data_IF_009375278367
#
_entry.id   IF_009375278367
#
_cell.length_a   1.000
_cell.length_b   1.000
_cell.length_c   1.000
_cell.angle_alpha   90.00
_cell.angle_beta   90.00
_cell.angle_gamma   90.00
#
_symmetry.space_group_name_H-M   'P 1'
#
loop_
_entity.id
_entity.type
_entity.pdbx_description
1 polymer ?
#
# COMPACT_ATOMS: atom_id res chain seq x y z
N UNK A 1 -2.18 0.75 41.81
CA UNK A 1 -2.52 0.05 40.46
C UNK A 1 -1.74 0.73 39.60
N UNK A 2 -0.95 -0.09 38.80
CA UNK A 2 0.74 0.55 38.38
C UNK A 2 0.09 1.48 37.58
N UNK A 3 0.05 2.65 37.12
CA UNK A 3 -0.39 3.66 35.79
C UNK A 3 0.35 3.61 34.55
N UNK A 4 1.61 3.14 35.24
CA UNK A 4 2.56 3.16 34.36
C UNK A 4 2.87 2.15 33.18
N UNK A 5 2.49 0.52 33.91
CA UNK A 5 2.21 -0.64 33.72
C UNK A 5 1.19 -0.93 32.37
N UNK A 6 -0.31 -0.41 32.49
CA UNK A 6 -1.13 -0.20 31.78
C UNK A 6 -0.61 0.91 30.79
N UNK A 7 0.40 1.72 30.83
CA UNK A 7 0.81 2.28 29.82
C UNK A 7 0.94 1.44 28.56
N UNK A 8 2.36 0.44 29.03
CA UNK A 8 3.39 -0.04 28.89
C UNK A 8 2.89 -1.34 28.15
N UNK A 9 1.87 -1.97 28.60
CA UNK A 9 1.23 -3.28 28.46
C UNK A 9 -0.02 -2.21 27.12
N UNK A 10 -0.54 -1.59 26.89
CA UNK A 10 -1.48 -1.01 26.18
C UNK A 10 -0.20 -0.92 24.70
N UNK A 11 0.72 -0.19 24.63
CA UNK A 11 1.56 -0.27 23.69
C UNK A 11 2.17 -1.60 22.72
N UNK A 12 2.19 -2.22 23.71
CA UNK A 12 3.43 -3.93 23.14
C UNK A 12 1.63 -4.63 22.84
N UNK A 13 0.52 -4.04 23.38
CA UNK A 13 -1.06 -5.12 23.07
C UNK A 13 -0.79 -4.53 21.12
N UNK A 14 -0.88 -3.18 20.85
CA UNK A 14 -1.05 -2.09 19.93
C UNK A 14 -0.35 -2.97 18.73
N UNK A 15 0.99 -2.94 19.23
CA UNK A 15 2.09 -3.54 18.54
C UNK A 15 2.23 -4.70 17.69
N UNK A 16 1.66 -5.94 18.88
CA UNK A 16 1.43 -7.27 18.69
C UNK A 16 0.36 -7.35 17.54
N UNK A 17 -0.95 -6.87 18.18
CA UNK A 17 -1.95 -6.53 16.99
C UNK A 17 -1.84 -6.26 15.77
N UNK A 18 -0.90 -4.90 15.25
CA UNK A 18 -0.21 -4.84 13.82
C UNK A 18 0.26 -5.81 13.23
N UNK A 19 0.97 -6.42 13.95
CA UNK A 19 2.07 -8.24 13.44
C UNK A 19 1.23 -8.72 13.11
N UNK A 20 0.12 -8.85 13.61
CA UNK A 20 -0.70 -10.47 13.71
C UNK A 20 -1.58 -10.29 12.36
N UNK A 21 -2.29 -8.67 12.08
CA UNK A 21 -3.28 -8.24 11.31
C UNK A 21 -2.07 -8.09 9.83
N UNK A 22 -1.17 -8.00 10.33
CA UNK A 22 -0.08 -7.71 8.59
C UNK A 22 0.04 -9.42 8.25
N UNK A 23 0.31 -10.49 9.32
CA UNK A 23 0.59 -12.13 9.12
C UNK A 23 -0.78 -12.38 8.46
N UNK A 24 -2.12 -12.44 9.12
CA UNK A 24 -3.03 -12.87 8.79
C UNK A 24 -3.97 -12.96 7.34
N UNK A 25 -3.45 -10.61 7.33
CA UNK A 25 -3.73 -10.65 5.38
C UNK A 25 -2.93 -11.09 4.28
N UNK A 26 -1.67 -11.21 4.42
CA UNK A 26 -0.63 -12.01 3.61
C UNK A 26 -1.11 -13.65 3.54
N UNK A 27 -1.50 -14.51 4.26
CA UNK A 27 -1.46 -15.75 4.58
C UNK A 27 -2.73 -15.54 3.73
N UNK A 28 -4.32 -15.18 3.90
CA UNK A 28 -5.59 -15.46 3.30
C UNK A 28 -6.06 -14.64 2.37
N UNK A 29 -4.82 -14.21 1.08
CA UNK A 29 -5.70 -13.31 0.18
C UNK A 29 -5.51 -14.70 -1.00
N UNK A 30 -6.94 -14.80 -1.10
CA UNK A 30 -7.02 -15.23 -2.91
C UNK A 30 -6.47 -15.00 -3.55
N UNK A 31 -6.31 -16.35 -4.82
CA UNK A 31 -4.97 -16.17 -5.38
C UNK A 31 -5.55 -14.86 -6.34
N UNK A 32 -6.57 -14.67 -6.47
CA UNK A 32 -7.24 -13.83 -7.25
C UNK A 32 -7.07 -11.71 -7.56
N UNK A 33 -6.31 -12.11 -5.60
CA UNK A 33 -6.84 -10.83 -5.27
C UNK A 33 -4.76 -10.36 -5.09
N UNK A 34 -4.15 -11.30 -6.03
CA UNK A 34 -2.67 -11.05 -6.14
C UNK A 34 -2.65 -10.31 -7.44
N UNK A 35 -2.54 -8.70 -7.67
CA UNK A 35 -2.13 -8.08 -8.47
C UNK A 35 -1.06 -8.93 -9.78
N UNK A 36 -0.51 -9.36 -9.67
CA UNK A 36 0.43 -10.15 -10.57
C UNK A 36 0.15 -11.63 -11.37
N UNK A 37 -0.37 -11.84 -10.35
CA UNK A 37 -1.21 -13.19 -10.58
C UNK A 37 -1.89 -13.02 -12.16
N UNK A 38 -2.70 -11.93 -11.69
CA UNK A 38 -4.06 -11.46 -12.48
C UNK A 38 -3.50 -10.71 -14.04
N UNK A 39 -2.01 -10.28 -14.01
CA UNK A 39 -1.80 -9.65 -15.16
C UNK A 39 -0.70 -10.66 -16.01
N UNK A 40 -0.44 -11.38 -14.68
CA UNK A 40 -0.05 -12.95 -15.76
C UNK A 40 -0.86 -13.99 -17.08
N UNK A 41 -2.07 -13.76 -16.00
CA UNK A 41 -3.29 -14.66 -16.33
C UNK A 41 -4.01 -13.56 -18.26
N UNK A 42 -4.27 -12.59 -17.82
CA UNK A 42 -4.14 -11.26 -18.53
C UNK A 42 -3.10 -11.28 -19.92
N UNK A 43 -1.72 -11.35 -19.63
CA UNK A 43 -0.88 -11.15 -20.78
C UNK A 43 -0.87 -12.85 -21.00
N UNK A 44 -0.90 -14.19 -20.43
CA UNK A 44 -1.28 -14.89 -21.32
C UNK A 44 -2.24 -15.25 -22.55
N UNK A 45 -3.95 -14.19 -22.01
CA UNK A 45 -5.24 -14.46 -22.99
C UNK A 45 -4.67 -13.28 -23.75
N UNK A 46 -3.63 -12.55 -23.39
CA UNK A 46 -2.87 -11.48 -24.26
C UNK A 46 -2.50 -12.26 -25.65
N UNK A 47 -1.76 -13.09 -25.52
CA UNK A 47 -0.53 -13.60 -26.28
C UNK A 47 -1.63 -15.00 -27.12
N UNK A 48 -2.69 -15.78 -26.39
CA UNK A 48 -3.32 -16.54 -27.11
C UNK A 48 -4.01 -15.66 -28.51
N UNK A 49 -4.77 -14.49 -27.94
CA UNK A 49 -5.81 -13.63 -29.04
C UNK A 49 -4.57 -13.08 -30.15
N UNK A 50 -2.87 -12.70 -29.80
CA UNK A 50 -2.45 -12.70 -30.48
C UNK A 50 -1.71 -13.56 -31.42
N UNK A 51 -1.73 -14.25 -31.22
CA UNK A 51 -1.35 -15.83 -32.02
C UNK A 51 -2.82 -15.96 -32.96
N UNK A 52 -3.87 -15.97 -32.74
CA UNK A 52 -5.15 -15.95 -33.61
C UNK A 52 -4.94 -14.77 -34.01
N UNK A 53 -5.02 -13.63 -34.17
CA UNK A 53 -4.77 -12.30 -34.73
C UNK A 53 -4.04 -12.58 -35.91
N UNK A 54 -2.77 -13.00 -35.36
CA UNK A 54 -1.26 -13.33 -35.97
C UNK A 54 -1.99 -14.04 -37.67
N UNK A 55 -2.07 -15.11 -37.45
CA UNK A 55 -2.50 -15.68 -38.95
C UNK A 55 -3.42 -15.42 -40.06
N UNK A 56 -4.38 -14.05 -39.23
CA UNK A 56 -5.10 -12.93 -40.37
C UNK A 56 -4.36 -11.88 -40.65
N UNK A 57 -3.64 -11.50 -40.22
CA UNK A 57 -2.85 -10.91 -41.02
C UNK A 57 -1.84 -10.91 -41.63
N UNK A 58 -1.07 -11.90 -41.34
CA UNK A 58 -0.08 -12.88 -42.54
C UNK A 58 -0.72 -13.07 -43.69
N UNK A 59 -2.37 -13.51 -43.37
CA UNK A 59 -2.81 -13.51 -45.34
C UNK A 59 -3.52 -12.04 -45.62
N UNK A 60 -3.32 -11.15 -44.85
CA UNK A 60 -4.08 -10.26 -45.19
C UNK A 60 -2.89 -8.90 -45.68
N UNK A 61 -1.84 -8.45 -44.69
CA UNK A 61 -0.58 -7.79 -45.12
C UNK A 61 0.81 -8.45 -45.58
N UNK A 62 0.81 -8.35 -46.54
CA UNK A 62 2.01 -8.28 -47.43
C UNK A 62 3.49 -7.18 -46.58
N UNK A 63 2.90 -6.85 -45.79
CA UNK A 63 4.13 -6.23 -45.52
C UNK A 63 5.53 -7.03 -44.56
N UNK A 64 6.47 -5.87 -44.21
CA UNK A 64 7.39 -7.00 -43.47
C UNK A 64 6.95 -7.33 -42.01
N UNK A 65 7.80 -8.34 -41.94
CA UNK A 65 7.41 -9.05 -40.99
C UNK A 65 7.47 -8.51 -39.31
N UNK A 66 8.22 -7.37 -39.40
CA UNK A 66 8.26 -6.39 -38.10
C UNK A 66 7.16 -6.17 -37.97
N UNK A 67 6.48 -5.29 -38.75
CA UNK A 67 5.14 -4.76 -38.95
C UNK A 67 3.90 -5.37 -38.87
N UNK A 68 4.04 -6.87 -38.89
CA UNK A 68 3.06 -7.62 -39.00
C UNK A 68 2.93 -7.55 -37.23
N UNK A 69 4.10 -8.04 -36.32
CA UNK A 69 4.01 -8.29 -35.33
C UNK A 69 3.63 -7.27 -34.49
N UNK A 70 4.65 -5.88 -34.83
CA UNK A 70 3.99 -5.24 -34.11
C UNK A 70 2.44 -4.53 -34.35
N UNK A 71 1.67 -4.92 -35.13
CA UNK A 71 0.42 -4.68 -35.39
C UNK A 71 -0.70 -5.51 -34.40
N UNK A 72 -0.11 -6.73 -34.68
CA UNK A 72 -0.64 -8.03 -34.03
C UNK A 72 -0.72 -7.34 -32.29
N UNK A 73 0.77 -7.17 -31.92
CA UNK A 73 1.00 -7.15 -30.65
C UNK A 73 -0.08 -5.39 -30.29
N UNK A 74 -0.23 -4.89 -31.10
CA UNK A 74 -0.80 -3.81 -30.34
C UNK A 74 -2.47 -3.96 -30.51
N UNK A 75 -3.18 -4.75 -31.68
CA UNK A 75 -4.36 -4.86 -31.52
C UNK A 75 -4.47 -5.80 -30.27
N UNK A 76 -3.98 -6.99 -29.94
CA UNK A 76 -4.37 -7.62 -29.35
C UNK A 76 -4.10 -7.03 -27.83
N UNK A 77 -2.89 -5.95 -27.60
CA UNK A 77 -3.19 -5.16 -26.47
C UNK A 77 -4.50 -4.14 -25.95
N UNK A 78 -4.56 -3.53 -27.03
CA UNK A 78 -6.30 -2.85 -27.16
C UNK A 78 -6.97 -3.93 -26.84
N UNK A 79 -7.35 -5.22 -27.13
CA UNK A 79 -8.31 -5.95 -26.59
C UNK A 79 -8.74 -5.99 -25.56
N UNK A 80 -7.59 -6.57 -24.58
CA UNK A 80 -7.11 -6.90 -22.93
C UNK A 80 -6.93 -5.57 -22.49
N UNK A 81 -6.77 -4.59 -23.22
CA UNK A 81 -5.94 -3.28 -22.38
C UNK A 81 -7.60 -2.79 -22.34
N UNK A 82 -9.00 -2.47 -22.90
CA UNK A 82 -10.23 -1.63 -22.69
C UNK A 82 -10.89 -2.23 -21.70
N UNK A 83 -11.23 -4.10 -21.33
CA UNK A 83 -11.98 -4.33 -20.32
C UNK A 83 -11.33 -4.26 -19.08
N UNK A 84 -9.67 -4.36 -19.37
CA UNK A 84 -9.06 -4.12 -17.96
C UNK A 84 -9.46 -2.20 -17.26
N UNK A 85 -9.65 -1.15 -18.15
CA UNK A 85 -9.95 -0.26 -18.05
C UNK A 85 -11.56 -0.27 -17.72
N UNK A 86 -12.31 -0.93 -18.24
CA UNK A 86 -13.43 -0.61 -17.70
C UNK A 86 -13.59 -1.03 -16.64
N UNK A 87 -13.05 -2.63 -15.80
CA UNK A 87 -13.30 -2.65 -14.60
C UNK A 87 -12.49 -2.01 -13.66
N UNK A 88 -11.80 -1.25 -13.99
CA UNK A 88 -11.52 -0.22 -13.19
C UNK A 88 -12.30 0.56 -12.63
N UNK A 89 -12.76 1.50 -13.59
CA UNK A 89 -13.70 2.54 -13.65
C UNK A 89 -14.88 2.07 -13.04
N UNK A 90 -15.59 0.90 -13.22
CA UNK A 90 -17.04 0.76 -12.74
C UNK A 90 -16.16 0.71 -11.29
N UNK A 91 -15.56 0.39 -10.74
CA UNK A 91 -15.29 0.54 -9.24
C UNK A 91 -14.72 1.32 -8.49
N UNK A 92 -14.32 2.43 -9.37
CA UNK A 92 -14.16 3.80 -9.03
C UNK A 92 -15.56 4.30 -8.90
N UNK A 93 -16.72 3.89 -9.38
CA UNK A 93 -17.69 4.29 -9.62
C UNK A 93 -18.41 3.77 -8.01
N UNK A 94 -18.36 3.10 -7.64
CA UNK A 94 -19.42 2.40 -6.73
C UNK A 94 -19.11 3.13 -5.03
N UNK A 95 -17.94 4.65 -5.11
CA UNK A 95 -17.52 5.16 -3.80
C UNK A 95 -18.10 6.59 -3.95
N UNK A 96 -19.02 6.94 -5.34
CA UNK A 96 -18.77 8.73 -5.60
C UNK A 96 -20.45 8.68 -5.78
N UNK A 97 -20.43 10.30 -5.13
CA UNK A 97 -21.95 10.65 -5.42
C UNK A 97 -21.85 10.86 -6.65
N UNK A 98 -23.49 11.03 -6.83
CA UNK A 98 -24.31 10.67 -8.17
C UNK A 98 -24.34 11.82 -8.89
N UNK A 99 -23.62 12.90 -8.63
CA UNK A 99 -23.07 14.25 -9.94
C UNK A 99 -21.07 13.44 -10.86
N UNK A 100 -20.28 12.87 -9.78
CA UNK A 100 -19.46 12.68 -9.82
C UNK A 100 -19.65 11.05 -10.95
N UNK A 101 -20.52 9.97 -10.73
CA UNK A 101 -21.08 8.83 -11.12
C UNK A 101 -21.14 9.91 -12.57
N UNK A 102 -22.32 10.55 -12.59
CA UNK A 102 -22.27 10.58 -14.40
C UNK A 102 -20.85 10.92 -14.90
N UNK A 103 -20.38 11.84 -14.88
CA UNK A 103 -19.01 11.67 -15.35
C UNK A 103 -17.87 10.31 -15.49
N UNK A 104 -18.05 9.67 -14.78
CA UNK A 104 -17.87 8.09 -15.12
C UNK A 104 -18.33 7.90 -15.81
N UNK A 105 -19.74 7.39 -15.95
CA UNK A 105 -20.83 6.97 -16.60
C UNK A 105 -20.51 7.10 -18.46
N UNK A 106 -20.05 8.59 -18.69
CA UNK A 106 -19.75 8.86 -19.85
C UNK A 106 -18.54 8.02 -20.41
N UNK A 107 -16.78 8.12 -19.52
CA UNK A 107 -15.91 7.26 -19.77
C UNK A 107 -16.11 5.75 -19.79
N UNK A 108 -17.09 5.44 -19.11
CA UNK A 108 -17.67 4.04 -19.42
C UNK A 108 -17.86 3.77 -20.88
N UNK A 109 -18.65 4.58 -20.84
CA UNK A 109 -19.50 4.47 -22.30
C UNK A 109 -18.50 4.76 -23.34
N UNK A 110 -17.38 5.34 -23.12
CA UNK A 110 -16.52 5.90 -24.04
C UNK A 110 -15.64 4.60 -24.76
N UNK A 111 -15.18 3.96 -23.53
CA UNK A 111 -14.66 2.47 -23.38
C UNK A 111 -15.09 1.55 -23.87
N UNK A 112 -16.54 1.01 -23.87
CA UNK A 112 -17.56 0.25 -24.09
C UNK A 112 -17.42 -0.05 -25.94
N UNK A 113 -17.35 1.68 -26.13
CA UNK A 113 -17.76 1.77 -27.85
C UNK A 113 -16.33 1.52 -28.28
N UNK A 114 -15.17 2.16 -27.74
CA UNK A 114 -13.87 1.78 -28.20
C UNK A 114 -13.51 0.55 -28.31
N UNK A 115 -13.56 -0.45 -27.26
CA UNK A 115 -13.78 -2.07 -27.43
C UNK A 115 -14.76 -2.49 -28.63
N UNK A 116 -16.06 -1.89 -28.52
CA UNK A 116 -16.83 -2.15 -28.97
C UNK A 116 -16.20 -2.10 -30.68
N UNK A 117 -15.25 -0.97 -30.96
CA UNK A 117 -15.25 -0.86 -32.37
C UNK A 117 -14.46 -1.82 -33.01
N UNK A 118 -12.85 -1.57 -32.33
CA UNK A 118 -11.67 -2.50 -32.22
C UNK A 118 -12.34 -4.06 -32.86
N UNK A 119 -13.10 -4.86 -31.51
CA UNK A 119 -13.70 -6.30 -31.94
C UNK A 119 -14.22 -6.30 -33.10
N UNK A 120 -15.37 -5.27 -32.83
CA UNK A 120 -16.26 -5.31 -34.76
C UNK A 120 -15.06 -5.40 -35.98
N UNK A 121 -14.22 -4.63 -36.11
CA UNK A 121 -12.99 -4.58 -36.86
C UNK A 121 -12.38 -5.68 -36.92
N UNK A 122 -11.99 -6.15 -35.83
CA UNK A 122 -11.24 -7.61 -35.91
C UNK A 122 -12.11 -8.68 -36.46
N UNK A 123 -13.10 -9.26 -35.89
CA UNK A 123 -14.33 -9.91 -36.30
C UNK A 123 -14.70 -9.50 -37.94
N UNK A 124 -14.85 -8.47 -38.43
CA UNK A 124 -15.43 -8.20 -39.94
C UNK A 124 -13.99 -8.67 -40.38
N UNK A 125 -12.69 -8.29 -40.32
CA UNK A 125 -11.32 -8.50 -40.98
C UNK A 125 -11.20 -9.87 -40.89
N UNK A 126 -11.32 -10.54 -39.67
CA UNK A 126 -11.51 -12.25 -39.86
C UNK A 126 -12.74 -12.87 -40.99
N UNK A 127 -14.00 -12.21 -40.69
CA UNK A 127 -14.72 -12.32 -41.81
C UNK A 127 -14.74 -12.60 -43.05
N UNK A 128 -14.24 -11.57 -43.62
CA UNK A 128 -13.93 -10.91 -44.64
C UNK A 128 -12.64 -12.14 -45.47
N UNK A 129 -11.70 -12.44 -44.71
CA UNK A 129 -10.59 -13.12 -44.75
C UNK A 129 -10.54 -14.53 -44.79
N UNK A 130 -12.20 -14.89 -44.26
CA UNK A 130 -12.03 -16.24 -44.24
C UNK A 130 -11.75 -17.33 -46.04
N UNK A 131 -11.94 -16.74 -47.00
CA UNK A 131 -11.84 -17.10 -48.05
C UNK A 131 -10.40 -17.53 -48.36
N UNK A 132 -9.96 -16.31 -47.76
CA UNK A 132 -8.06 -16.45 -48.51
C UNK A 132 -7.41 -17.22 -47.04
N UNK A 133 -7.64 -17.26 -46.42
CA UNK A 133 -6.99 -17.82 -45.17
C UNK A 133 -7.84 -19.87 -45.23
N UNK A 134 -8.80 -19.82 -46.03
CA UNK A 134 -8.94 -21.31 -45.69
C UNK A 134 -8.45 -21.81 -47.58
N UNK A 135 -8.62 -21.08 -48.28
CA UNK A 135 -8.08 -21.57 -49.63
C UNK A 135 -6.79 -22.04 -50.07
N UNK A 136 -5.51 -21.81 -48.87
CA UNK A 136 -4.57 -22.34 -49.03
C UNK A 136 -3.66 -23.06 -47.94
N UNK A 137 -4.51 -23.09 -47.22
CA UNK A 137 -4.09 -24.81 -46.31
C UNK A 137 -4.87 -25.61 -45.92
N UNK A 138 -4.78 -26.93 -46.97
CA UNK A 138 -5.11 -27.68 -46.79
C UNK A 138 -4.02 -28.76 -45.46
N UNK A 139 -2.75 -28.20 -45.43
CA UNK A 139 -2.13 -29.14 -44.44
C UNK A 139 -1.87 -28.78 -42.82
N UNK A 140 -1.93 -27.75 -42.50
CA UNK A 140 -1.39 -27.06 -41.22
C UNK A 140 -2.05 -27.51 -39.80
N UNK A 141 -3.37 -27.50 -40.18
CA UNK A 141 -4.26 -27.34 -38.69
C UNK A 141 -5.08 -29.09 -38.26
N UNK A 142 -4.46 -30.03 -38.81
CA UNK A 142 -4.99 -31.01 -38.20
C UNK A 142 -3.82 -32.44 -37.08
N UNK A 143 -2.55 -31.72 -36.43
CA UNK A 143 -1.97 -32.17 -35.81
C UNK A 143 -2.51 -33.54 -34.90
N UNK A 144 -3.85 -34.48 -35.50
CA UNK A 144 -3.94 -35.22 -34.55
C UNK A 144 -5.21 -36.41 -35.04
N UNK A 145 -5.81 -35.67 -36.51
CA UNK A 145 -6.96 -36.85 -36.74
C UNK A 145 -6.61 -36.49 -38.40
N UNK A 146 -5.92 -37.82 -38.59
CA UNK A 146 -6.25 -38.50 -39.93
C UNK A 146 -6.72 -37.54 -41.18
N UNK A 147 -5.32 -37.72 -42.07
CA UNK A 147 -5.71 -37.25 -43.39
C UNK A 147 -6.66 -37.86 -44.59
N UNK A 148 -8.14 -36.76 -44.56
CA UNK A 148 -8.68 -36.97 -45.95
C UNK A 148 -8.54 -35.36 -45.93
N UNK A 149 -8.23 -35.55 -47.57
CA UNK A 149 -8.21 -34.61 -48.63
C UNK A 149 -9.57 -34.07 -48.90
N UNK A 150 -10.65 -33.61 -48.27
CA UNK A 150 -11.65 -33.02 -48.60
C UNK A 150 -10.87 -31.24 -49.21
N UNK A 151 -10.95 -31.53 -50.45
CA UNK A 151 -10.99 -30.06 -51.40
C UNK A 151 -12.09 -28.86 -50.32
N UNK A 152 -11.75 -28.15 -49.26
CA UNK A 152 -12.52 -27.45 -48.73
C UNK A 152 -12.78 -26.87 -49.78
N UNK A 153 -14.49 -26.41 -50.03
CA UNK A 153 -15.40 -25.87 -50.31
C UNK A 153 -15.22 -24.64 -49.52
N UNK A 154 -15.22 -23.26 -49.72
CA UNK A 154 -14.95 -22.53 -48.93
C UNK A 154 -16.52 -21.85 -48.35
N UNK A 155 -17.30 -22.46 -48.69
CA UNK A 155 -18.78 -22.82 -48.05
C UNK A 155 -18.97 -23.58 -47.02
N UNK A 156 -18.10 -24.77 -47.10
CA UNK A 156 -18.33 -25.74 -45.87
C UNK A 156 -18.58 -25.40 -44.77
N UNK A 157 -19.60 -25.75 -43.66
CA UNK A 157 -20.23 -25.00 -43.21
C UNK A 157 -19.56 -25.53 -41.73
N UNK A 158 -18.41 -26.25 -41.93
CA UNK A 158 -17.44 -26.92 -40.58
C UNK A 158 -16.14 -25.37 -40.69
N UNK A 159 -15.96 -24.66 -41.76
CA UNK A 159 -14.65 -23.42 -42.11
C UNK A 159 -15.59 -22.28 -41.47
N UNK A 160 -16.86 -22.16 -42.03
CA UNK A 160 -17.78 -21.47 -41.20
C UNK A 160 -17.69 -20.88 -39.98
N UNK A 161 -18.30 -22.12 -39.25
CA UNK A 161 -18.60 -22.81 -37.51
C UNK A 161 -17.12 -22.74 -37.26
N UNK A 162 -15.65 -23.02 -37.27
CA UNK A 162 -14.85 -22.47 -36.81
C UNK A 162 -14.36 -20.71 -36.84
N UNK A 163 -14.36 -20.30 -37.89
CA UNK A 163 -14.05 -18.94 -38.43
C UNK A 163 -15.22 -18.25 -37.17
N UNK A 164 -16.42 -18.38 -36.93
CA UNK A 164 -17.41 -17.94 -36.10
C UNK A 164 -16.67 -18.23 -34.54
N UNK A 165 -16.35 -19.27 -33.92
CA UNK A 165 -15.81 -19.52 -33.17
C UNK A 165 -14.30 -18.69 -32.90
N UNK A 166 -13.53 -18.59 -33.85
CA UNK A 166 -11.99 -17.89 -33.77
C UNK A 166 -12.57 -16.33 -33.42
N UNK A 167 -14.03 -15.43 -33.92
CA UNK A 167 -14.56 -14.07 -33.91
C UNK A 167 -14.97 -14.35 -32.61
N UNK A 168 -15.90 -15.10 -32.06
CA UNK A 168 -16.10 -15.23 -30.39
C UNK A 168 -15.38 -15.27 -29.47
N UNK A 169 -13.96 -15.94 -29.73
CA UNK A 169 -12.96 -16.12 -28.56
C UNK A 169 -12.05 -15.06 -28.19
N UNK A 170 -11.73 -13.92 -29.13
CA UNK A 170 -11.25 -12.90 -28.27
C UNK A 170 -12.90 -11.69 -27.25
N UNK A 171 -13.78 -12.03 -27.78
CA UNK A 171 -14.83 -11.66 -26.96
C UNK A 171 -14.80 -11.95 -25.10
N UNK A 172 -14.61 -13.54 -25.21
CA UNK A 172 -14.61 -14.50 -24.40
C UNK A 172 -13.41 -14.39 -23.52
N UNK A 173 -12.00 -13.94 -24.21
CA UNK A 173 -10.88 -13.74 -23.30
C UNK A 173 -11.13 -12.15 -22.74
N UNK A 174 -11.65 -11.58 -23.39
CA UNK A 174 -11.84 -10.06 -22.60
C UNK A 174 -12.95 -10.12 -22.07
N UNK A 175 -14.11 -10.90 -21.79
CA UNK A 175 -14.83 -10.90 -20.40
C UNK A 175 -13.95 -11.43 -19.21
N UNK A 176 -13.62 -12.37 -19.53
CA UNK A 176 -12.52 -13.10 -18.16
C UNK A 176 -11.05 -12.10 -17.70
N UNK A 177 -10.76 -11.45 -18.43
CA UNK A 177 -9.90 -10.40 -18.59
C UNK A 177 -10.34 -9.24 -17.60
N UNK A 178 -11.32 -8.66 -18.19
CA UNK A 178 -12.25 -7.36 -17.68
C UNK A 178 -12.95 -8.06 -16.08
N UNK A 179 -13.02 -9.35 -15.83
CA UNK A 179 -13.69 -9.92 -14.68
C UNK A 179 -12.44 -10.14 -13.68
N UNK A 180 -11.45 -10.87 -14.49
CA UNK A 180 -10.43 -11.12 -13.20
C UNK A 180 -10.11 -9.62 -12.65
N UNK A 181 -9.39 -8.70 -13.87
CA UNK A 181 -9.17 -7.05 -13.55
C UNK A 181 -10.63 -6.76 -12.59
N UNK A 182 -11.53 -6.96 -12.47
CA UNK A 182 -12.71 -6.57 -12.05
C UNK A 182 -12.41 -7.03 -9.92
N UNK A 183 -12.59 -8.03 -10.23
CA UNK A 183 -12.10 -8.73 -8.72
C UNK A 183 -11.03 -8.22 -8.16
N UNK A 184 -9.69 -8.36 -8.71
CA UNK A 184 -8.24 -7.85 -8.38
C UNK A 184 -8.22 -6.64 -7.78
N UNK A 185 -9.24 -5.54 -8.26
CA UNK A 185 -9.11 -4.21 -7.92
C UNK A 185 -10.05 -3.79 -6.92
N UNK A 186 -9.84 -4.12 -5.55
CA UNK A 186 -10.45 -3.98 -4.65
C UNK A 186 -10.08 -2.95 -3.76
N UNK A 187 -10.64 -1.80 -4.35
CA UNK A 187 -9.91 -0.51 -3.33
C UNK A 187 -10.68 -0.62 -2.16
N UNK A 188 -11.83 -0.70 -1.73
CA UNK A 188 -12.58 -0.91 -0.49
C UNK A 188 -11.67 -1.35 0.71
N UNK A 189 -11.55 -2.86 0.48
CA UNK A 189 -10.81 -3.45 1.68
C UNK A 189 -9.41 -3.02 2.02
N UNK A 190 -8.65 -2.86 0.87
CA UNK A 190 -6.98 -2.63 0.69
C UNK A 190 -6.96 -1.09 1.49
N UNK A 191 -8.68 -0.09 1.15
CA UNK A 191 -8.47 1.30 2.20
C UNK A 191 -8.86 1.34 3.34
N UNK A 192 -9.74 -0.04 3.58
CA UNK A 192 -10.02 -0.07 5.59
C UNK A 192 -8.81 -0.84 6.03
N UNK A 193 -8.26 -1.58 5.16
CA UNK A 193 -7.41 -2.45 5.76
C UNK A 193 -6.02 -0.89 6.02
N UNK A 194 -5.79 -0.50 5.39
CA UNK A 194 -4.91 0.79 5.30
C UNK A 194 -5.50 1.87 6.37
N UNK A 195 -6.32 2.30 6.96
CA UNK A 195 -7.18 2.84 7.85
C UNK A 195 -7.44 1.99 9.09
N UNK A 196 -7.67 1.09 9.25
CA UNK A 196 -7.35 0.22 10.49
C UNK A 196 -5.64 0.16 10.97
N UNK A 197 -5.23 -0.36 9.69
CA UNK A 197 -3.84 0.07 10.51
C UNK A 197 -3.28 1.48 10.97
N UNK A 198 -3.62 2.46 10.18
CA UNK A 198 -3.62 3.70 10.46
C UNK A 198 -3.90 4.06 11.66
N UNK A 199 -5.37 3.81 12.42
CA UNK A 199 -6.06 3.90 14.07
C UNK A 199 -4.96 3.37 14.63
N UNK A 200 -4.94 1.87 14.33
CA UNK A 200 -3.66 1.47 15.10
C UNK A 200 -2.63 2.12 15.41
N UNK A 201 -1.60 2.62 14.71
CA UNK A 201 -0.61 3.59 14.41
C UNK A 201 -0.81 4.94 15.66
N UNK A 202 -2.23 5.42 15.05
CA UNK A 202 -2.25 6.50 16.32
C UNK A 202 -2.52 6.22 17.37
N UNK A 203 -2.77 4.59 18.12
CA UNK A 203 -3.36 4.30 18.86
C UNK A 203 -1.69 4.27 20.11
N UNK A 204 -0.87 3.68 19.16
CA UNK A 204 0.35 3.11 19.40
C UNK A 204 0.82 4.56 19.74
N UNK A 205 0.71 5.72 18.84
CA UNK A 205 1.75 7.34 18.71
C UNK A 205 1.10 7.71 20.01
N UNK A 206 -0.08 7.96 20.57
CA UNK A 206 -0.89 8.40 21.92
C UNK A 206 -0.56 7.57 23.05
N UNK A 207 -0.71 5.98 23.42
CA UNK A 207 0.50 5.37 24.06
C UNK A 207 1.50 5.85 24.27
N UNK A 208 2.65 6.15 23.48
CA UNK A 208 3.69 6.47 23.73
C UNK A 208 4.13 7.97 24.10
N UNK A 209 3.04 9.09 23.93
CA UNK A 209 2.73 10.23 24.09
C UNK A 209 3.00 9.99 25.63
N UNK A 210 1.77 9.16 26.06
CA UNK A 210 0.92 9.30 27.07
C UNK A 210 2.14 8.90 28.36
N UNK A 211 2.85 7.44 28.09
CA UNK A 211 4.12 7.40 28.67
C UNK A 211 5.23 7.92 29.12
N UNK A 212 5.95 9.01 27.85
CA UNK A 212 6.54 9.78 27.97
C UNK A 212 6.24 11.37 28.91
N UNK A 213 5.06 11.36 29.09
CA UNK A 213 4.31 12.46 29.94
C UNK A 213 4.36 11.97 31.32
N UNK A 214 4.27 10.69 31.68
CA UNK A 214 4.14 10.06 32.77
C UNK A 214 5.88 10.34 33.30
N UNK A 215 7.31 9.69 32.94
CA UNK A 215 8.30 9.62 32.92
C UNK A 215 8.74 11.21 32.88
N UNK A 216 8.16 12.53 32.52
CA UNK A 216 8.27 13.36 32.37
C UNK A 216 7.76 14.28 33.79
N UNK A 217 6.38 13.25 34.51
CA UNK A 217 6.08 14.28 35.54
C UNK A 217 6.80 13.59 36.81
N UNK A 218 7.00 12.06 36.49
CA UNK A 218 8.06 11.44 37.36
C UNK A 218 9.37 12.20 38.04
N UNK A 219 10.18 12.26 36.90
CA UNK A 219 11.69 13.72 36.41
C UNK A 219 11.20 15.01 37.53
N UNK A 220 10.22 15.52 37.14
CA UNK A 220 9.59 17.23 38.19
C UNK A 220 9.93 16.74 39.38
N UNK A 221 8.91 15.64 39.75
CA UNK A 221 8.59 15.66 41.58
C UNK A 221 9.66 15.80 42.12
N UNK A 222 10.63 14.13 40.96
CA UNK A 222 11.81 13.80 42.27
C UNK A 222 12.99 15.31 41.73
N UNK A 223 12.88 15.79 40.80
CA UNK A 223 13.80 17.16 40.93
C UNK A 223 13.25 18.04 41.43
N UNK A 224 11.95 18.22 42.19
CA UNK A 224 11.43 19.15 43.05
C UNK A 224 11.88 18.78 44.81
N UNK A 225 11.65 17.35 44.81
CA UNK A 225 11.93 16.93 46.05
C UNK A 225 13.75 16.89 46.24
N UNK A 226 14.65 16.79 45.57
CA UNK A 226 15.95 17.23 45.55
C UNK A 226 16.31 18.49 45.68
N UNK A 227 15.51 19.39 45.12
CA UNK A 227 15.78 20.71 44.97
C UNK A 227 15.10 21.57 46.79
N UNK A 228 14.17 21.03 47.13
CA UNK A 228 13.59 21.24 48.54
C UNK A 228 14.70 20.43 49.28
N UNK A 229 15.19 19.53 49.42
CA UNK A 229 16.18 18.83 50.36
C UNK A 229 17.78 19.55 50.19
N UNK A 230 18.17 19.76 49.28
CA UNK A 230 18.86 21.02 48.83
C UNK A 230 18.65 22.66 49.44
N UNK A 231 17.80 22.91 49.48
CA UNK A 231 17.59 24.18 50.16
C UNK A 231 17.46 24.42 51.81
N UNK A 232 16.94 23.29 52.27
CA UNK A 232 16.61 22.68 53.29
C UNK A 232 18.29 22.64 54.52
N UNK A 233 18.79 21.87 53.00
CA UNK A 233 20.68 21.55 53.82
C UNK A 233 21.11 23.01 53.86
N UNK A 234 21.00 23.75 53.49
CA UNK A 234 21.50 24.88 52.42
C UNK A 234 21.24 25.98 54.03
N UNK A 235 19.97 25.88 53.83
CA UNK A 235 19.40 26.69 55.38
C UNK A 235 19.94 26.15 56.76
N UNK A 236 20.27 24.87 56.78
CA UNK A 236 20.78 24.09 58.01
C UNK A 236 22.72 24.47 57.72
N UNK A 237 23.40 24.91 56.89
CA UNK A 237 24.37 25.04 56.97
C UNK A 237 24.88 26.59 57.36
N UNK A 238 23.95 27.04 56.84
CA UNK A 238 24.08 29.05 57.18
C UNK A 238 23.49 29.13 58.50
N UNK A 239 22.84 28.41 59.18
CA UNK A 239 22.73 28.61 60.39
C UNK A 239 23.56 27.80 61.23
N UNK A 240 24.19 26.78 61.31
CA UNK A 240 25.45 26.43 61.87
C UNK A 240 26.58 27.47 61.80
N UNK A 241 26.80 28.18 60.41
CA UNK A 241 28.23 29.15 60.33
C UNK A 241 27.59 30.64 61.25
N UNK A 242 26.51 30.58 60.99
CA UNK A 242 25.69 31.77 62.18
C UNK A 242 26.64 31.48 63.57
N UNK A 243 26.28 30.14 64.30
CA UNK A 243 26.35 29.84 65.13
C UNK A 243 27.81 29.86 66.01
N UNK A 244 28.70 29.48 65.11
CA UNK A 244 29.77 29.34 65.07
C UNK A 244 30.55 30.95 64.88
N UNK A 245 30.42 31.57 63.48
CA UNK A 245 30.38 32.81 64.48
C UNK A 245 30.46 33.33 65.68
N UNK A 246 28.93 33.51 66.49
CA UNK A 246 28.65 33.83 67.50
C UNK A 246 29.41 33.38 68.54
N UNK A 247 29.67 31.90 68.18
CA UNK A 247 30.90 31.35 69.51
C UNK A 247 32.46 32.17 69.44
N UNK A 248 32.74 32.42 68.19
CA UNK A 248 33.85 32.62 67.95
C UNK A 248 33.93 34.43 68.37
N UNK A 249 33.15 34.97 68.31
CA UNK A 249 32.79 36.37 68.52
C UNK A 249 32.51 36.35 70.09
N UNK A 250 32.16 35.72 70.83
CA UNK A 250 32.42 35.57 72.42
C UNK A 250 33.91 35.23 72.95
N UNK A 251 34.47 34.28 72.26
CA UNK A 251 35.15 33.65 72.67
C UNK A 251 36.76 35.11 72.36
N UNK A 252 36.76 35.95 71.27
CA UNK A 252 37.40 36.70 71.07
C UNK A 252 37.00 37.98 72.05
N UNK A 253 35.74 38.24 72.35
CA UNK A 253 35.19 39.39 73.60
C UNK A 253 36.05 38.68 74.52
N UNK A 254 35.83 37.40 75.02
CA UNK A 254 36.54 36.74 76.60
C UNK A 254 38.03 37.15 76.61
N UNK A 255 38.80 37.00 74.98
CA UNK A 255 40.41 37.65 75.18
C UNK A 255 40.75 38.74 75.22
N UNK A 256 39.92 39.75 74.73
CA UNK A 256 40.00 41.07 74.71
C UNK A 256 39.70 41.45 75.88
N UNK A 257 38.29 41.30 77.03
CA UNK A 257 38.39 41.53 78.54
C UNK A 257 39.73 41.14 79.31
N UNK A 258 40.16 39.84 79.34
CA UNK A 258 40.65 39.45 79.68
C UNK A 258 42.65 40.18 79.84
N UNK A 259 42.81 40.99 78.07
CA UNK A 259 43.66 41.55 78.14
C UNK A 259 43.84 42.66 78.37
N UNK A 260 42.62 43.43 78.60
CA UNK A 260 42.23 44.55 79.09
C UNK A 260 42.47 45.12 80.48
N UNK A 261 42.05 43.64 81.52
CA UNK A 261 42.19 43.02 82.68
C UNK A 261 43.81 43.16 83.09
N UNK A 262 44.55 42.28 81.93
CA UNK A 262 45.86 42.53 82.59
C UNK A 262 46.70 43.96 82.25
N UNK A 263 45.74 44.68 81.24
CA UNK A 263 46.71 46.04 81.14
C UNK A 263 46.17 46.93 82.43
N UNK A 264 45.10 46.79 82.67
CA UNK A 264 44.68 48.03 84.09
C UNK A 264 45.30 47.35 85.22
N UNK A 265 45.63 46.28 85.60
CA UNK A 265 46.53 45.78 86.47
C UNK A 265 47.96 45.95 86.52
N UNK A 266 48.56 45.83 85.44
CA UNK A 266 50.16 46.81 84.86
C UNK A 266 50.23 47.75 85.19
N UNK A 267 49.36 48.62 84.95
CA UNK A 267 49.24 50.47 85.26
C UNK A 267 49.24 51.10 86.82
N UNK A 268 48.77 49.64 87.31
CA UNK A 268 48.74 49.59 88.88
C UNK A 268 50.18 49.53 89.62
N UNK A 269 51.10 49.45 89.19
CA UNK A 269 52.46 49.04 89.79
C UNK A 269 53.57 50.10 89.31
N UNK A 270 53.23 50.95 88.55
CA UNK A 270 53.87 52.07 88.69
C UNK A 270 53.61 53.50 89.44
#
# INVERSE_FOLDING_TARGET
MNRKNDGILSRDVYAQARRHLKGMDKATRPLWQNQGFCLFVTMLLAVMDGINLFSVYDTILYESQAMLWAMTATTAFCLEFFPMLLAVLLRQMEGKNREERQKYLIFVWAVCVGFLLVFLTTAALRWVSKDITFAGETSVITGGLSTTSLAADTTSPAATALTVLLMVLPLITSIAAGTLSYLSFAPKEKREYLKNIRKIEVAEQLAQIQVAQWELAETKADNFAENAIFSASEDYIISLARESNAQADIALAKRLHTARALSAASNQND
#
